data_IF_418032405053
#
_entry.id   IF_418032405053
#
_cell.length_a   1.000
_cell.length_b   1.000
_cell.length_c   1.000
_cell.angle_alpha   90.00
_cell.angle_beta   90.00
_cell.angle_gamma   90.00
#
_symmetry.space_group_name_H-M   'P 1'
#
loop_
_entity.id
_entity.type
_entity.pdbx_description
1 polymer ?
#
# COMPACT_ATOMS: atom_id res chain seq x y z
N UNK A 1 21.98 56.07 11.39
CA UNK A 1 21.20 56.71 12.39
C UNK A 1 19.38 56.35 12.44
N UNK A 2 18.65 56.14 13.33
CA UNK A 2 17.70 55.80 14.14
C UNK A 2 16.72 56.73 13.22
N UNK A 3 15.83 56.80 13.50
CA UNK A 3 14.57 57.85 14.00
C UNK A 3 13.03 57.09 13.97
N UNK A 4 12.54 56.89 15.78
CA UNK A 4 12.14 56.70 16.04
C UNK A 4 10.38 57.79 15.99
N UNK A 5 9.81 57.04 16.16
CA UNK A 5 8.23 58.07 15.98
C UNK A 5 7.07 57.38 16.29
N UNK A 6 5.92 57.90 17.10
CA UNK A 6 5.05 57.17 17.27
C UNK A 6 3.35 57.49 17.31
N UNK A 7 2.65 56.67 18.41
CA UNK A 7 0.84 57.02 18.73
C UNK A 7 0.15 56.59 17.06
N UNK A 8 -0.38 55.80 17.69
CA UNK A 8 -2.17 55.69 18.71
C UNK A 8 -3.17 55.97 17.74
N UNK A 9 -3.92 55.18 17.39
CA UNK A 9 -5.43 55.52 17.11
C UNK A 9 -6.46 54.10 17.11
N UNK A 10 -6.83 53.81 18.01
CA UNK A 10 -8.11 53.26 17.99
C UNK A 10 -8.95 54.22 18.85
N UNK A 11 -10.33 53.66 19.09
CA UNK A 11 -11.24 53.15 18.39
C UNK A 11 -12.60 53.60 17.67
N UNK A 12 -13.97 52.69 17.69
CA UNK A 12 -14.57 51.69 18.15
C UNK A 12 -15.56 51.16 17.02
N UNK A 13 -15.66 50.43 16.76
CA UNK A 13 -16.97 49.62 16.49
C UNK A 13 -17.01 48.39 17.55
N UNK A 14 -18.10 48.51 18.25
CA UNK A 14 -18.87 47.25 18.82
C UNK A 14 -19.73 46.65 18.35
N UNK A 15 -20.13 45.15 18.06
CA UNK A 15 -20.42 44.03 17.59
C UNK A 15 -20.56 43.14 18.02
N UNK A 16 -21.19 43.02 18.78
CA UNK A 16 -21.33 41.54 19.61
C UNK A 16 -21.84 40.41 18.91
N UNK A 17 -21.39 38.97 19.09
CA UNK A 17 -21.54 37.69 18.21
C UNK A 17 -21.24 37.07 19.08
N UNK A 18 -22.40 36.73 20.00
CA UNK A 18 -22.33 35.71 20.80
C UNK A 18 -22.65 34.88 20.82
N UNK A 19 -22.38 33.28 20.73
CA UNK A 19 -22.82 32.06 20.61
C UNK A 19 -22.91 31.06 19.63
N UNK A 20 -21.56 29.61 19.33
CA UNK A 20 -22.29 28.52 19.53
C UNK A 20 -21.26 27.44 19.51
N UNK A 21 -20.82 27.00 21.36
CA UNK A 21 -20.46 25.84 21.37
C UNK A 21 -21.41 25.15 20.86
N UNK A 22 -20.97 23.80 19.18
CA UNK A 22 -21.39 22.61 19.40
C UNK A 22 -20.23 21.96 18.87
N UNK A 23 -19.80 21.03 19.93
CA UNK A 23 -20.32 19.63 19.52
C UNK A 23 -19.51 18.74 18.81
N UNK A 24 -18.75 18.16 18.98
CA UNK A 24 -17.46 17.32 18.17
C UNK A 24 -17.66 16.40 17.13
N UNK A 25 -16.90 16.75 15.88
CA UNK A 25 -16.90 15.00 15.44
C UNK A 25 -15.30 15.11 15.80
N UNK A 26 -15.11 13.46 16.46
CA UNK A 26 -13.55 13.12 16.39
C UNK A 26 -13.80 12.43 14.44
N UNK A 27 -12.66 13.03 13.59
CA UNK A 27 -12.40 12.27 12.51
C UNK A 27 -12.57 11.25 12.82
N UNK A 28 -13.49 10.14 13.00
CA UNK A 28 -13.19 9.11 12.68
C UNK A 28 -12.58 8.16 11.78
N UNK A 29 -11.65 8.14 11.18
CA UNK A 29 -11.02 7.80 9.93
C UNK A 29 -11.75 6.01 9.33
N UNK A 30 -12.56 6.68 8.63
CA UNK A 30 -13.37 5.51 7.63
C UNK A 30 -12.26 4.73 7.27
N UNK A 31 -12.42 3.47 7.73
CA UNK A 31 -11.66 1.98 7.15
C UNK A 31 -12.01 2.21 6.06
N UNK A 32 -10.85 2.61 4.99
CA UNK A 32 -11.24 2.51 3.32
C UNK A 32 -11.65 1.26 3.27
N UNK A 33 -12.44 0.65 3.69
CA UNK A 33 -12.76 -1.50 2.57
C UNK A 33 -12.36 -1.10 1.34
N UNK A 34 -11.78 -1.71 0.37
CA UNK A 34 -11.40 -1.65 -0.79
C UNK A 34 -13.41 -2.60 -1.21
N UNK A 35 -13.95 -1.53 -2.19
CA UNK A 35 -15.73 -2.21 -2.98
C UNK A 35 -15.08 -3.53 -3.51
N UNK A 36 -16.05 -4.43 -3.56
CA UNK A 36 -16.75 -5.85 -4.12
C UNK A 36 -15.62 -6.24 -5.27
N UNK A 37 -14.60 -6.80 -5.20
CA UNK A 37 -13.53 -7.08 -6.35
C UNK A 37 -14.66 -8.00 -7.46
N UNK A 38 -13.97 -7.35 -8.41
CA UNK A 38 -14.70 -8.38 -10.07
C UNK A 38 -13.97 -9.57 -10.15
N UNK A 39 -14.66 -11.19 -9.90
CA UNK A 39 -13.90 -12.46 -9.77
C UNK A 39 -13.30 -12.86 -10.91
N UNK A 40 -13.45 -11.61 -12.46
CA UNK A 40 -12.95 -12.34 -13.25
C UNK A 40 -11.21 -11.74 -13.34
N UNK A 41 -10.80 -10.87 -12.35
CA UNK A 41 -9.41 -10.59 -11.81
C UNK A 41 -8.85 -11.25 -10.94
N UNK A 42 -9.70 -12.63 -9.91
CA UNK A 42 -8.66 -13.15 -8.71
C UNK A 42 -8.26 -14.59 -9.52
N UNK A 43 -7.08 -14.44 -9.43
CA UNK A 43 -6.02 -15.83 -9.73
C UNK A 43 -6.62 -16.51 -8.55
N UNK A 44 -5.71 -18.03 -8.73
CA UNK A 44 -5.52 -19.05 -7.51
C UNK A 44 -4.13 -19.20 -7.33
N UNK A 45 -3.58 -19.24 -6.58
CA UNK A 45 -2.09 -20.35 -6.06
C UNK A 45 -2.51 -21.17 -5.11
N UNK A 46 -1.28 -22.35 -5.40
CA UNK A 46 -1.04 -23.29 -4.73
C UNK A 46 -0.12 -23.54 -4.05
N UNK A 47 0.09 -23.23 -2.46
CA UNK A 47 1.59 -23.49 -1.83
C UNK A 47 1.38 -24.93 -1.46
N UNK A 48 2.39 -25.33 -0.54
CA UNK A 48 2.49 -26.46 0.41
C UNK A 48 2.52 -25.81 1.77
N UNK A 49 2.08 -26.36 2.55
CA UNK A 49 1.73 -25.36 3.77
C UNK A 49 2.69 -25.88 5.01
N UNK A 50 2.34 -25.79 6.08
CA UNK A 50 3.39 -25.71 7.26
C UNK A 50 3.50 -27.06 7.66
N UNK A 51 2.62 -28.15 7.59
CA UNK A 51 2.29 -29.86 7.21
C UNK A 51 2.94 -30.44 6.35
N UNK A 52 3.64 -31.40 6.31
CA UNK A 52 3.73 -32.55 5.33
C UNK A 52 2.83 -32.93 4.50
N UNK A 53 2.45 -32.86 2.96
CA UNK A 53 1.12 -32.85 2.32
C UNK A 53 0.17 -31.94 2.62
N UNK A 54 0.28 -31.06 3.28
CA UNK A 54 -0.69 -29.84 3.44
C UNK A 54 -0.96 -28.88 2.12
N UNK A 55 -2.02 -28.77 1.24
CA UNK A 55 -1.88 -27.78 0.34
C UNK A 55 -2.58 -26.64 0.80
N UNK A 56 -1.54 -25.11 0.84
CA UNK A 56 -2.54 -23.94 1.25
C UNK A 56 -2.96 -23.48 -0.09
N UNK A 57 -4.46 -22.88 -0.32
CA UNK A 57 -4.68 -22.30 -1.48
C UNK A 57 -4.90 -20.17 -1.06
N UNK A 58 -4.30 -19.53 -1.81
CA UNK A 58 -4.16 -18.47 -1.82
C UNK A 58 -5.18 -17.90 -3.07
N UNK A 59 -5.94 -16.84 -2.80
CA UNK A 59 -6.51 -15.95 -4.13
C UNK A 59 -5.41 -14.83 -4.06
N UNK A 60 -5.48 -14.61 -5.39
CA UNK A 60 -4.29 -13.14 -4.95
C UNK A 60 -5.21 -12.51 -6.42
N UNK A 61 -4.80 -11.25 -6.18
CA UNK A 61 -5.18 -9.76 -7.23
C UNK A 61 -4.11 -8.78 -7.31
N UNK A 62 -3.48 -8.05 -8.51
CA UNK A 62 -3.26 -6.99 -8.23
C UNK A 62 -4.07 -5.54 -8.54
N UNK A 63 -3.73 -4.43 -7.64
CA UNK A 63 -4.59 -3.35 -7.98
C UNK A 63 -3.37 -2.33 -7.63
N UNK A 64 -3.75 -1.24 -8.87
CA UNK A 64 -3.34 -0.17 -8.67
C UNK A 64 -3.81 0.51 -7.61
N UNK A 65 -3.36 1.59 -6.57
CA UNK A 65 -4.04 2.60 -5.69
C UNK A 65 -3.49 3.89 -6.09
N UNK A 66 -4.83 4.87 -6.77
CA UNK A 66 -3.89 6.43 -7.30
C UNK A 66 -3.73 7.09 -5.77
N UNK A 67 -2.46 7.81 -5.51
CA UNK A 67 -3.10 8.99 -4.98
C UNK A 67 -2.71 10.67 -5.08
N UNK A 68 -3.52 11.38 -4.41
CA UNK A 68 -3.69 12.34 -4.92
C UNK A 68 -2.75 13.58 -4.91
N UNK A 69 -2.04 13.23 -3.68
CA UNK A 69 -0.73 14.07 -2.36
C UNK A 69 -0.04 13.53 -2.73
N UNK A 70 0.57 12.38 -3.20
CA UNK A 70 1.72 11.47 -3.13
C UNK A 70 1.73 10.43 -4.42
N UNK A 71 2.64 10.02 -4.04
CA UNK A 71 3.27 8.49 -4.85
C UNK A 71 2.20 6.94 -5.00
N UNK A 72 1.85 7.26 -5.96
CA UNK A 72 0.59 5.60 -6.62
C UNK A 72 1.29 5.06 -6.04
N UNK A 73 0.96 3.50 -5.73
CA UNK A 73 1.08 2.40 -5.10
C UNK A 73 0.44 0.93 -6.17
N UNK A 74 1.42 -0.02 -5.97
CA UNK A 74 0.61 -1.30 -6.68
C UNK A 74 0.56 -2.00 -5.20
N UNK A 75 -0.67 -3.26 -5.20
CA UNK A 75 -1.07 -3.51 -4.46
C UNK A 75 -1.16 -5.35 -4.47
N UNK A 76 -0.57 -5.96 -4.00
CA UNK A 76 -0.58 -7.52 -4.14
C UNK A 76 -1.72 -7.94 -3.28
N UNK A 77 -2.62 -8.13 -3.34
CA UNK A 77 -4.16 -8.54 -2.44
C UNK A 77 -3.90 -10.03 -2.66
N UNK A 78 -3.59 -10.74 -1.36
CA UNK A 78 -3.62 -12.09 -1.12
C UNK A 78 -4.78 -12.25 0.22
N UNK A 79 -5.42 -13.32 -0.13
CA UNK A 79 -6.23 -14.02 0.37
C UNK A 79 -6.57 -15.18 0.78
N UNK A 80 -6.55 -15.87 1.87
CA UNK A 80 -6.26 -17.41 2.22
C UNK A 80 -7.37 -17.59 3.38
N UNK A 81 -8.60 -18.40 2.50
CA UNK A 81 -10.14 -18.38 3.66
C UNK A 81 -10.79 -17.70 3.61
N UNK A 82 -10.73 -16.43 4.80
CA UNK A 82 -11.75 -15.44 4.83
C UNK A 82 -10.41 -14.32 5.52
N UNK A 83 -9.31 -14.68 5.32
CA UNK A 83 -7.86 -13.91 5.70
C UNK A 83 -7.82 -13.09 4.84
N UNK A 84 -7.24 -11.94 4.59
CA UNK A 84 -6.88 -10.99 3.60
C UNK A 84 -5.68 -10.24 4.39
N UNK A 85 -4.49 -10.39 3.24
CA UNK A 85 -3.36 -9.29 3.42
C UNK A 85 -2.61 -8.78 2.35
N UNK A 86 -2.40 -7.22 2.64
CA UNK A 86 -2.30 -6.83 1.28
C UNK A 86 -0.30 -6.38 1.37
N UNK A 87 0.38 -6.76 0.44
CA UNK A 87 1.69 -5.86 -0.31
C UNK A 87 1.40 -4.81 -0.72
N UNK A 88 1.79 -3.62 -0.23
CA UNK A 88 1.54 -2.56 -1.09
C UNK A 88 3.25 -1.90 -1.10
N UNK A 89 3.48 -1.64 -2.50
CA UNK A 89 4.28 -1.22 -3.41
C UNK A 89 4.13 0.11 -3.42
N UNK A 90 4.30 1.14 -2.77
CA UNK A 90 4.22 3.10 -2.86
C UNK A 90 5.42 3.08 -3.55
N UNK A 91 5.26 3.68 -4.75
CA UNK A 91 6.42 4.39 -5.52
C UNK A 91 6.86 5.10 -5.15
N UNK A 92 7.88 5.98 -4.99
CA UNK A 92 9.21 7.11 -4.98
C UNK A 92 10.48 6.69 -5.64
N UNK A 93 11.36 7.63 -4.79
CA UNK A 93 12.48 7.73 -5.14
C UNK A 93 13.26 6.16 -5.25
N UNK A 94 13.84 5.88 -6.64
CA UNK A 94 14.11 4.49 -6.80
C UNK A 94 13.10 3.52 -7.07
N UNK A 95 11.99 3.43 -6.79
CA UNK A 95 11.09 2.68 -6.53
C UNK A 95 10.09 2.87 -7.51
N UNK A 96 10.12 2.31 -8.38
CA UNK A 96 9.53 2.77 -9.77
C UNK A 96 8.11 1.39 -9.69
N UNK A 97 6.80 2.45 -9.61
CA UNK A 97 5.64 1.82 -9.81
C UNK A 97 4.94 2.17 -11.06
N UNK A 98 3.70 1.72 -11.96
CA UNK A 98 2.69 2.36 -12.73
C UNK A 98 2.37 3.84 -12.26
N UNK A 99 2.59 4.93 -12.95
CA UNK A 99 2.03 5.82 -12.91
C UNK A 99 1.09 6.71 -13.31
N UNK A 100 1.08 5.76 -14.89
CA UNK A 100 -0.21 6.01 -15.87
C UNK A 100 0.51 5.66 -17.24
N UNK A 101 1.62 5.25 -17.31
CA UNK A 101 2.85 4.89 -18.47
C UNK A 101 3.01 3.22 -19.08
N UNK A 102 3.03 2.87 -17.66
CA UNK A 102 3.62 1.72 -17.41
C UNK A 102 2.45 0.10 -17.40
N UNK A 103 2.68 -0.90 -17.96
CA UNK A 103 1.86 -2.19 -17.73
C UNK A 103 1.34 -2.08 -16.29
N UNK A 104 0.19 -2.25 -15.86
CA UNK A 104 -0.19 -2.23 -14.27
C UNK A 104 0.80 -3.80 -13.78
N UNK A 105 0.96 -3.75 -12.54
CA UNK A 105 1.66 -4.78 -11.62
C UNK A 105 3.16 -5.08 -12.32
N UNK A 106 3.85 -4.26 -13.19
CA UNK A 106 5.07 -4.02 -12.76
C UNK A 106 5.15 -3.23 -11.49
N UNK A 107 6.81 -3.77 -10.82
CA UNK A 107 7.21 -3.32 -9.68
C UNK A 107 9.21 -3.12 -10.12
N UNK A 108 9.77 -2.25 -9.78
CA UNK A 108 11.01 -2.38 -10.32
C UNK A 108 11.49 -1.45 -8.93
N UNK A 109 13.11 -1.56 -8.80
CA UNK A 109 14.06 -1.05 -7.59
C UNK A 109 15.30 -0.86 -8.32
N UNK A 110 15.61 0.24 -8.34
CA UNK A 110 17.01 0.70 -8.84
C UNK A 110 17.33 0.03 -10.17
N UNK A 111 18.24 -0.26 -9.70
CA UNK A 111 19.14 -0.94 -11.14
C UNK A 111 18.82 -2.79 -11.04
N UNK A 112 18.10 -2.85 -9.93
CA UNK A 112 17.41 -4.45 -9.67
C UNK A 112 16.25 -4.94 -10.67
N UNK A 113 16.17 -6.26 -11.04
CA UNK A 113 15.35 -6.69 -11.46
C UNK A 113 13.94 -5.94 -11.70
N UNK A 114 13.24 -5.73 -12.93
CA UNK A 114 11.92 -5.52 -12.48
C UNK A 114 10.99 -6.79 -12.66
N UNK A 115 10.36 -6.85 -11.51
CA UNK A 115 8.93 -7.77 -11.51
C UNK A 115 7.88 -7.72 -11.73
N UNK A 116 6.82 -8.78 -12.12
CA UNK A 116 5.78 -8.67 -12.65
C UNK A 116 4.29 -9.20 -11.31
N UNK A 117 3.86 -8.76 -10.62
CA UNK A 117 2.98 -8.93 -10.19
C UNK A 117 1.81 -9.91 -10.39
N UNK A 118 1.57 -9.74 -11.85
CA UNK A 118 0.70 -10.59 -12.53
C UNK A 118 1.35 -12.05 -13.26
N UNK A 119 2.81 -12.29 -12.57
CA UNK A 119 3.08 -14.02 -13.01
C UNK A 119 3.08 -14.49 -11.56
N UNK A 120 2.66 -15.93 -11.73
CA UNK A 120 2.33 -16.44 -10.41
C UNK A 120 3.59 -16.86 -10.02
N UNK A 121 4.79 -17.22 -10.80
CA UNK A 121 5.76 -17.49 -9.77
C UNK A 121 6.36 -16.79 -8.95
N UNK A 122 6.33 -15.20 -9.72
CA UNK A 122 6.69 -14.05 -9.04
C UNK A 122 5.84 -13.77 -7.48
N UNK A 123 4.39 -14.31 -7.63
CA UNK A 123 3.21 -14.20 -6.64
C UNK A 123 3.95 -15.16 -5.57
N UNK A 124 4.43 -16.29 -6.03
CA UNK A 124 4.62 -17.80 -5.24
C UNK A 124 6.13 -17.16 -4.32
N UNK A 125 6.82 -16.61 -5.09
CA UNK A 125 8.14 -16.38 -4.43
C UNK A 125 7.45 -14.90 -3.38
N UNK A 126 6.72 -14.29 -3.63
CA UNK A 126 6.19 -13.60 -2.12
C UNK A 126 5.69 -13.92 -1.54
N UNK A 127 4.95 -14.90 -1.40
CA UNK A 127 3.90 -16.13 -0.96
C UNK A 127 5.02 -16.47 0.05
N UNK A 128 6.12 -17.29 -0.42
CA UNK A 128 6.92 -18.38 0.03
C UNK A 128 7.86 -17.00 1.18
N UNK A 129 8.72 -16.34 1.10
CA UNK A 129 9.22 -15.42 1.78
C UNK A 129 8.41 -14.70 2.56
N UNK A 130 7.37 -13.82 2.48
CA UNK A 130 6.45 -13.64 3.63
C UNK A 130 6.19 -14.93 4.49
N UNK A 131 5.73 -15.72 3.95
CA UNK A 131 5.64 -17.15 4.97
C UNK A 131 6.63 -18.05 5.96
N UNK A 132 8.07 -17.90 5.59
CA UNK A 132 9.35 -17.55 6.01
C UNK A 132 9.77 -16.95 7.25
N UNK A 133 9.33 -15.45 6.97
CA UNK A 133 8.99 -14.56 7.91
C UNK A 133 7.81 -14.50 8.97
N UNK A 134 7.19 -15.64 8.70
CA UNK A 134 5.98 -15.22 9.32
C UNK A 134 4.70 -14.02 9.12
N UNK A 135 4.90 -13.85 8.47
CA UNK A 135 4.11 -12.28 7.58
C UNK A 135 2.41 -12.36 7.43
N UNK A 136 2.14 -14.08 7.40
CA UNK A 136 0.93 -13.91 6.83
C UNK A 136 0.00 -15.15 7.59
N UNK A 137 0.17 -14.70 9.07
CA UNK A 137 -0.24 -15.78 9.69
C UNK A 137 -2.10 -14.80 10.58
N UNK A 138 -2.22 -13.57 9.82
CA UNK A 138 -3.47 -12.95 10.08
C UNK A 138 -3.48 -11.86 9.11
N UNK A 139 -4.68 -11.02 9.04
CA UNK A 139 -4.61 -9.81 8.20
C UNK A 139 -4.13 -8.60 8.13
N UNK A 140 -3.04 -7.94 7.24
CA UNK A 140 -2.20 -7.14 7.74
C UNK A 140 -2.03 -6.27 6.29
N UNK A 141 -1.54 -4.96 6.31
CA UNK A 141 -1.01 -4.14 5.42
C UNK A 141 0.87 -4.14 5.23
N UNK A 142 1.44 -4.64 4.56
CA UNK A 142 2.47 -5.01 4.51
C UNK A 142 3.28 -4.36 3.37
N UNK A 143 4.42 -3.47 3.97
CA UNK A 143 5.47 -2.95 2.37
C UNK A 143 5.93 -3.89 1.53
N UNK A 144 5.66 -4.32 0.61
CA UNK A 144 5.98 -5.18 -0.16
C UNK A 144 7.62 -4.92 -0.66
N UNK A 145 8.38 -3.40 -0.23
CA UNK A 145 9.21 -3.48 -0.85
C UNK A 145 10.70 -4.16 0.37
N UNK A 146 10.17 -4.33 1.93
CA UNK A 146 11.08 -5.14 2.35
C UNK A 146 11.54 -6.46 1.93
N UNK A 147 10.07 -7.48 1.30
CA UNK A 147 10.14 -8.59 0.37
C UNK A 147 11.11 -8.58 -0.74
N UNK A 148 11.00 -7.42 -1.46
CA UNK A 148 11.77 -7.34 -2.83
C UNK A 148 13.11 -7.56 -3.15
N UNK A 149 13.80 -7.18 -2.45
CA UNK A 149 15.16 -7.84 -2.84
C UNK A 149 15.41 -9.41 -3.06
N UNK A 150 14.67 -10.08 -1.45
CA UNK A 150 15.05 -11.42 -1.34
C UNK A 150 14.16 -12.02 -2.95
N UNK A 151 12.94 -11.79 -3.21
CA UNK A 151 12.64 -12.43 -4.28
C UNK A 151 12.90 -12.12 -5.69
N UNK A 152 13.79 -10.88 -6.01
CA UNK A 152 14.33 -10.17 -7.39
C UNK A 152 15.74 -11.35 -7.26
N UNK A 153 16.37 -11.77 -6.40
CA UNK A 153 17.42 -12.57 -6.14
C UNK A 153 16.87 -14.19 -6.14
N UNK A 154 15.90 -14.86 -5.66
CA UNK A 154 14.99 -16.19 -6.26
C UNK A 154 15.48 -16.12 -7.31
N UNK A 155 14.35 -14.89 -8.03
CA UNK A 155 13.97 -15.13 -9.95
C UNK A 155 15.27 -15.08 -10.36
N UNK A 156 16.34 -14.72 -10.16
CA UNK A 156 17.77 -14.06 -10.95
C UNK A 156 18.37 -15.80 -10.68
N UNK A 157 18.38 -16.92 -9.32
CA UNK A 157 19.00 -17.61 -9.28
C UNK A 157 18.57 -19.17 -10.36
N UNK A 158 16.89 -18.73 -10.59
CA UNK A 158 16.20 -19.55 -11.05
C UNK A 158 15.88 -19.52 -12.73
N UNK A 159 16.44 -18.61 -13.13
CA UNK A 159 16.67 -18.22 -14.69
C UNK A 159 18.06 -18.89 -15.10
#
# INVERSE_FOLDING_TARGET
MPCSGPCSSTPPWTAACHRHRRGGRAHTATPHYPGPMSERRVRRLLTEGATAGETVTYRWSVRHRHSTEGPCAEVLVLTRGTTTTHLVFRGGEGRLVPDGFLHSGAVALGEHAALNLHEPGVVRAFVDEALRRGLLEGPAELDGWELFPAVADRRATDG
#
